data_IF_519900666147
#
_entry.id   IF_519900666147
#
_cell.length_a   1.000
_cell.length_b   1.000
_cell.length_c   1.000
_cell.angle_alpha   90.00
_cell.angle_beta   90.00
_cell.angle_gamma   90.00
#
_symmetry.space_group_name_H-M   'P 1'
#
loop_
_entity.id
_entity.type
_entity.pdbx_description
1 polymer ?
#
# COMPACT_ATOMS: atom_id res chain seq x y z
N UNK A 1 9.23 6.41 -11.00
CA UNK A 1 8.85 5.40 -11.46
C UNK A 1 8.72 4.14 -10.45
N UNK A 2 7.31 2.95 -10.08
CA UNK A 2 8.03 1.89 -9.20
C UNK A 2 8.74 0.80 -9.85
N UNK A 3 9.91 0.56 -9.19
CA UNK A 3 10.57 -1.27 -9.59
C UNK A 3 9.85 -2.20 -9.59
N UNK A 4 9.97 -3.22 -10.12
CA UNK A 4 9.44 -4.48 -10.26
C UNK A 4 9.50 -5.20 -8.20
N UNK A 5 10.72 -4.60 -7.69
CA UNK A 5 10.59 -5.14 -6.18
C UNK A 5 9.06 -4.24 -5.24
N UNK A 6 9.41 -3.08 -5.96
CA UNK A 6 8.32 -2.00 -5.36
C UNK A 6 7.21 -2.17 -5.35
N UNK A 7 6.79 -2.85 -6.96
CA UNK A 7 5.11 -3.40 -7.36
C UNK A 7 4.50 -4.76 -6.47
N UNK A 8 5.93 -5.44 -6.14
CA UNK A 8 5.67 -6.85 -5.74
C UNK A 8 5.43 -6.31 -4.03
N UNK A 9 6.06 -5.39 -2.87
CA UNK A 9 6.00 -5.01 -1.97
C UNK A 9 4.47 -3.81 -1.85
N UNK A 10 4.47 -3.18 -3.08
CA UNK A 10 2.75 -3.04 -3.02
C UNK A 10 1.62 -3.88 -3.10
N UNK A 11 1.78 -4.78 -3.61
CA UNK A 11 0.85 -6.23 -3.78
C UNK A 11 0.83 -6.82 -2.56
N UNK A 12 1.33 -7.03 -1.67
CA UNK A 12 1.69 -7.10 -0.36
C UNK A 12 0.88 -6.14 0.62
N UNK A 13 1.18 -5.27 0.19
CA UNK A 13 0.58 -4.06 1.47
C UNK A 13 -0.86 -4.21 0.90
N UNK A 14 -1.43 -3.85 -0.46
CA UNK A 14 -2.77 -3.64 -0.60
C UNK A 14 -3.89 -4.71 -0.46
N UNK A 15 -2.81 -6.61 -0.53
CA UNK A 15 -3.63 -7.50 -0.78
C UNK A 15 -3.00 -8.55 -0.04
N UNK A 16 -1.84 -8.77 1.00
CA UNK A 16 -1.23 -9.49 1.28
C UNK A 16 -0.64 -10.49 0.93
N UNK A 17 -0.93 -10.47 -0.41
CA UNK A 17 -0.05 -11.20 -1.00
C UNK A 17 0.75 -10.90 -2.25
N UNK A 18 1.68 -11.50 -2.36
CA UNK A 18 2.96 -11.42 -3.54
C UNK A 18 2.56 -11.73 -5.30
N UNK A 19 1.48 -12.44 -5.14
CA UNK A 19 1.30 -13.00 -6.42
C UNK A 19 -0.44 -12.81 -7.26
N UNK A 20 -0.80 -11.97 -7.90
CA UNK A 20 -1.65 -11.94 -9.14
C UNK A 20 -2.26 -12.85 -9.61
N UNK A 21 -3.81 -12.77 -9.13
CA UNK A 21 -4.30 -14.18 -9.93
C UNK A 21 -4.27 -13.83 -11.32
N UNK A 22 -4.30 -15.48 -12.11
CA UNK A 22 -3.54 -15.50 -13.07
C UNK A 22 -5.11 -14.69 -14.22
N UNK A 23 -6.43 -14.92 -13.71
CA UNK A 23 -7.48 -14.06 -14.64
C UNK A 23 -8.47 -13.18 -13.75
N UNK A 24 -8.63 -12.13 -14.16
CA UNK A 24 -9.34 -11.07 -14.13
C UNK A 24 -10.44 -11.93 -13.08
N UNK A 25 -11.03 -12.58 -13.29
CA UNK A 25 -12.51 -13.03 -12.92
C UNK A 25 -11.92 -13.93 -11.23
N UNK A 26 -10.81 -14.16 -11.16
CA UNK A 26 -10.35 -14.96 -9.94
C UNK A 26 -10.31 -13.60 -8.94
N UNK A 27 -10.00 -12.37 -9.33
CA UNK A 27 -9.93 -11.25 -8.04
C UNK A 27 -11.35 -11.33 -7.96
N UNK A 28 -11.89 -11.90 -6.26
CA UNK A 28 -12.47 -12.11 -5.91
C UNK A 28 -13.05 -10.65 -5.00
N UNK A 29 -12.54 -9.95 -4.84
CA UNK A 29 -12.55 -7.97 -4.57
C UNK A 29 -11.94 -7.61 -5.59
N UNK A 30 -12.81 -6.36 -5.86
CA UNK A 30 -12.03 -5.48 -6.88
C UNK A 30 -11.15 -4.32 -5.97
N UNK A 31 -9.67 -3.98 -6.39
CA UNK A 31 -9.06 -2.97 -5.91
C UNK A 31 -9.46 -1.53 -6.14
N UNK A 32 -9.79 -1.26 -4.89
CA UNK A 32 -10.25 0.22 -4.28
C UNK A 32 -9.25 1.26 -3.81
N UNK A 33 -9.70 2.55 -4.80
CA UNK A 33 -9.06 3.63 -3.66
C UNK A 33 -9.92 4.79 -2.86
N UNK A 34 -9.87 5.12 -1.75
CA UNK A 34 -10.60 5.56 -1.22
C UNK A 34 -9.67 6.87 -0.64
N UNK A 35 -10.52 8.04 -0.15
CA UNK A 35 -9.72 9.32 0.38
C UNK A 35 -9.77 8.64 1.48
N UNK A 36 -8.52 9.40 2.45
CA UNK A 36 -7.97 9.67 3.81
C UNK A 36 -8.46 10.41 4.02
N UNK A 37 -9.65 10.88 4.56
CA UNK A 37 -10.12 12.32 5.79
C UNK A 37 -9.50 12.36 6.75
N UNK A 38 -8.40 13.43 6.74
CA UNK A 38 -7.65 14.60 8.27
C UNK A 38 -7.96 15.36 8.82
N UNK A 39 -7.57 15.51 9.57
CA UNK A 39 -7.62 16.77 10.45
C UNK A 39 -6.34 17.27 10.66
N UNK A 40 -5.78 17.47 9.62
CA UNK A 40 -4.26 17.84 9.56
C UNK A 40 -3.44 18.47 8.22
N UNK A 41 -2.11 18.08 8.28
CA UNK A 41 -1.41 17.75 6.94
C UNK A 41 -1.21 16.85 6.81
N UNK A 42 -1.98 16.71 5.69
CA UNK A 42 -2.18 15.50 4.64
C UNK A 42 -1.00 14.98 4.59
N UNK A 43 0.14 15.72 3.89
CA UNK A 43 1.25 15.25 3.52
C UNK A 43 2.24 14.99 4.26
N UNK A 44 1.82 14.97 5.48
CA UNK A 44 2.63 13.95 7.00
C UNK A 44 1.90 12.77 7.43
N UNK A 45 0.60 12.77 6.39
CA UNK A 45 -0.10 11.54 6.51
C UNK A 45 0.46 10.27 5.98
N UNK A 46 0.58 9.35 6.29
CA UNK A 46 0.73 7.83 5.44
C UNK A 46 -0.58 7.55 5.02
N UNK A 47 -0.43 6.44 3.68
CA UNK A 47 -1.73 5.24 3.34
C UNK A 47 -1.79 4.60 4.36
N UNK A 48 -3.26 4.12 4.36
CA UNK A 48 -3.48 3.08 4.49
C UNK A 48 -4.00 2.24 3.67
N UNK A 49 -3.84 0.85 3.95
CA UNK A 49 -4.38 0.07 3.50
C UNK A 49 -5.07 -1.36 4.32
N UNK A 50 -6.30 -1.64 3.80
CA UNK A 50 -7.49 -2.50 4.19
C UNK A 50 -7.09 -4.06 3.07
N UNK A 51 -6.13 -4.99 3.47
CA UNK A 51 -5.89 -6.54 2.64
C UNK A 51 -7.21 -7.25 2.91
N UNK A 52 -8.00 -7.32 3.55
CA UNK A 52 -9.07 -7.69 3.81
C UNK A 52 -10.53 -7.46 2.70
N UNK A 53 -10.43 -5.99 2.12
CA UNK A 53 -11.55 -5.11 1.33
C UNK A 53 -10.54 -5.23 -0.03
N UNK A 54 -9.19 -4.84 -0.10
CA UNK A 54 -8.64 -4.82 -0.86
C UNK A 54 -8.48 -3.57 -1.44
N UNK A 55 -8.80 -2.23 -0.18
CA UNK A 55 -9.22 -1.01 -0.45
C UNK A 55 -7.53 -0.14 -0.23
N UNK A 56 -7.35 0.67 -0.87
CA UNK A 56 -5.99 1.53 -0.28
C UNK A 56 -6.67 3.07 0.00
N UNK A 57 -6.65 3.60 1.45
CA UNK A 57 -7.06 4.88 1.28
C UNK A 57 -5.97 5.61 1.65
N UNK A 58 -5.63 6.89 0.66
CA UNK A 58 -4.87 7.78 0.03
C UNK A 58 -5.23 9.19 1.06
N UNK A 59 -4.68 10.05 1.07
CA UNK A 59 -4.52 10.82 1.80
C UNK A 59 -4.85 12.05 0.33
N UNK A 60 -5.63 13.14 0.72
CA UNK A 60 -5.33 14.15 -0.95
C UNK A 60 -4.19 14.71 -0.57
N UNK A 61 -2.82 14.47 -1.12
CA UNK A 61 -1.94 14.62 -0.86
C UNK A 61 -1.55 16.11 -1.72
N UNK A 62 -0.78 17.50 -1.80
CA UNK A 62 -0.55 19.03 -2.12
C UNK A 62 0.10 18.01 -3.81
N UNK A 63 0.69 17.32 -3.89
CA UNK A 63 1.61 16.71 -5.01
C UNK A 63 1.99 15.13 -5.06
N UNK A 64 2.10 14.98 -6.48
CA UNK A 64 2.44 13.88 -6.91
C UNK A 64 3.69 13.13 -6.54
N UNK A 65 5.02 13.79 -6.25
CA UNK A 65 6.01 13.52 -5.78
C UNK A 65 5.91 13.51 -3.79
N UNK A 66 5.05 14.31 -2.81
CA UNK A 66 4.97 13.63 -2.11
C UNK A 66 3.47 12.32 -1.55
N UNK A 67 2.96 11.92 -2.46
CA UNK A 67 2.12 10.73 -2.87
C UNK A 67 3.07 9.65 -2.68
N UNK A 68 4.47 9.91 -3.74
CA UNK A 68 5.23 8.96 -4.10
C UNK A 68 5.50 8.58 -3.12
N UNK A 69 6.57 9.55 -2.41
CA UNK A 69 7.26 9.28 -1.11
C UNK A 69 6.85 8.69 -0.01
N UNK A 70 5.25 9.09 0.23
CA UNK A 70 4.62 8.38 1.38
C UNK A 70 3.94 7.15 1.07
N UNK A 71 3.47 6.90 -0.15
CA UNK A 71 3.64 5.58 -0.71
C UNK A 71 4.77 4.82 -0.45
N UNK A 72 5.83 5.01 -1.08
CA UNK A 72 7.09 3.86 -0.97
C UNK A 72 7.39 3.97 0.43
N UNK A 73 7.53 4.78 1.32
CA UNK A 73 7.59 4.34 2.58
C UNK A 73 6.59 3.98 3.48
N UNK A 74 5.40 3.84 3.00
CA UNK A 74 4.67 2.70 3.89
C UNK A 74 4.81 1.64 3.15
N UNK A 75 4.49 1.10 1.84
CA UNK A 75 4.84 -0.16 1.35
C UNK A 75 6.28 -0.89 1.91
N UNK A 76 7.72 0.06 1.80
CA UNK A 76 8.95 -0.51 2.50
C UNK A 76 8.58 -1.01 3.66
N UNK A 77 8.21 0.33 4.59
CA UNK A 77 8.36 0.10 5.87
C UNK A 77 7.01 -0.95 6.10
N UNK A 78 5.92 -1.55 6.00
CA UNK A 78 4.96 -2.05 6.33
C UNK A 78 5.78 -3.59 6.12
N UNK A 79 6.42 -4.09 4.91
CA UNK A 79 6.88 -5.24 4.20
C UNK A 79 8.70 -5.82 5.35
N UNK A 80 9.18 -4.49 5.82
CA UNK A 80 10.57 -4.75 6.77
C UNK A 80 10.08 -5.27 8.13
N UNK A 81 8.87 -5.45 8.47
CA UNK A 81 8.81 -5.55 10.20
C UNK A 81 8.56 -7.53 10.45
N UNK A 82 8.25 -7.66 9.02
CA UNK A 82 8.26 -9.34 8.89
C UNK A 82 9.73 -10.06 8.70
N UNK A 83 10.88 -9.49 8.96
CA UNK A 83 12.02 -9.68 8.84
C UNK A 83 12.91 -9.29 10.18
N UNK A 84 12.79 -8.95 11.46
CA UNK A 84 13.15 -9.19 12.55
C UNK A 84 12.04 -9.42 13.58
N UNK A 85 11.49 -10.92 13.71
CA UNK A 85 10.93 -11.59 14.92
C UNK A 85 11.15 -12.92 15.14
N UNK A 86 12.62 -13.37 14.86
CA UNK A 86 12.98 -14.45 15.46
C UNK A 86 13.66 -14.48 16.58
N UNK A 87 12.99 -13.97 17.63
CA UNK A 87 13.51 -13.90 19.23
C UNK A 87 13.96 -15.41 18.91
N UNK A 88 15.23 -16.09 19.43
CA UNK A 88 15.61 -17.21 19.66
C UNK A 88 16.46 -16.61 21.12
#
# INVERSE_FOLDING_TARGET
MFSEEQRKLFLIFVWGRSTVPYRDEDFATKFTIASLQTSGDVDKVLPKSYTCTFTLHLPAYSTKEIMYERLNYAITSCSSIDTDGRMN
#
